data_IF_956327454464
#
_entry.id   IF_956327454464
#
_cell.length_a   1.000
_cell.length_b   1.000
_cell.length_c   1.000
_cell.angle_alpha   90.00
_cell.angle_beta   90.00
_cell.angle_gamma   90.00
#
_symmetry.space_group_name_H-M   'P 1'
#
loop_
_entity.id
_entity.type
_entity.pdbx_description
1 polymer ?
#
# COMPACT_ATOMS: atom_id res chain seq x y z
N UNK A 1 10.17 21.35 -3.88
CA UNK A 1 9.68 22.87 -4.84
C UNK A 1 9.34 23.36 -3.25
N UNK A 2 9.33 24.73 -3.30
CA UNK A 2 8.59 25.92 -2.53
C UNK A 2 7.55 26.57 -3.03
N UNK A 3 6.40 26.45 -2.48
CA UNK A 3 5.57 27.67 -3.39
C UNK A 3 4.48 28.27 -2.28
N UNK A 4 4.68 29.35 -2.63
CA UNK A 4 3.57 30.61 -2.30
C UNK A 4 3.22 30.96 -2.23
N UNK A 5 2.11 32.38 -2.33
CA UNK A 5 1.25 32.96 -2.93
C UNK A 5 2.00 33.63 -4.21
N UNK A 6 3.18 34.04 -3.92
CA UNK A 6 4.40 34.87 -5.12
C UNK A 6 4.49 33.69 -6.35
N UNK A 7 4.31 32.34 -6.03
CA UNK A 7 4.57 31.48 -7.05
C UNK A 7 4.78 30.42 -6.68
N UNK A 8 6.36 29.57 -7.55
CA UNK A 8 7.06 28.18 -7.15
C UNK A 8 7.97 28.50 -7.25
N UNK A 9 9.14 27.92 -6.51
CA UNK A 9 10.44 27.69 -6.51
C UNK A 9 11.17 26.64 -6.84
N UNK A 10 11.79 26.05 -7.48
CA UNK A 10 12.55 24.77 -6.90
C UNK A 10 14.17 24.76 -6.67
N UNK A 11 14.27 24.28 -5.20
CA UNK A 11 15.58 24.18 -4.34
C UNK A 11 16.39 23.43 -4.93
N UNK A 12 15.84 22.08 -5.56
CA UNK A 12 16.97 21.58 -5.99
C UNK A 12 16.37 20.40 -7.06
N UNK A 13 16.73 19.81 -8.05
CA UNK A 13 16.53 19.33 -9.00
C UNK A 13 17.31 18.37 -9.58
N UNK A 14 17.37 16.64 -9.20
CA UNK A 14 18.17 16.07 -9.65
C UNK A 14 17.48 14.98 -10.88
N UNK A 15 18.34 15.05 -12.05
CA UNK A 15 18.00 14.65 -13.08
C UNK A 15 18.63 13.12 -13.52
N UNK A 16 18.11 12.06 -13.98
CA UNK A 16 18.82 10.76 -14.01
C UNK A 16 18.71 10.57 -15.81
N UNK A 17 20.02 10.38 -16.47
CA UNK A 17 19.30 9.86 -17.94
C UNK A 17 20.27 8.85 -18.15
N UNK A 18 19.15 7.31 -19.02
CA UNK A 18 20.11 6.28 -18.89
C UNK A 18 19.55 5.76 -20.50
N UNK A 19 19.81 5.12 -21.02
CA UNK A 19 19.51 4.68 -22.64
C UNK A 19 18.43 3.71 -22.31
N UNK A 20 17.64 3.58 -23.00
CA UNK A 20 16.56 2.67 -22.95
C UNK A 20 17.06 1.57 -23.21
N UNK A 21 16.56 0.15 -22.13
CA UNK A 21 16.81 -1.20 -22.59
C UNK A 21 16.91 -1.57 -24.32
N UNK A 22 17.07 -2.47 -24.75
CA UNK A 22 16.50 -2.47 -26.09
C UNK A 22 15.53 -3.43 -25.86
N UNK A 23 14.58 -3.60 -26.55
CA UNK A 23 12.86 -4.05 -26.46
C UNK A 23 11.97 -2.87 -25.43
N UNK A 24 12.55 -2.04 -24.66
CA UNK A 24 11.57 -1.40 -24.13
C UNK A 24 10.53 -0.49 -25.04
N UNK A 25 8.87 -0.96 -25.12
CA UNK A 25 8.28 -0.24 -25.89
C UNK A 25 8.07 0.92 -25.74
N UNK A 26 8.36 1.89 -26.43
CA UNK A 26 8.23 3.01 -26.23
C UNK A 26 6.70 3.42 -26.08
N UNK A 27 6.24 4.27 -25.20
CA UNK A 27 4.81 4.69 -24.97
C UNK A 27 4.65 5.23 -23.84
N UNK A 28 5.28 4.46 -22.32
CA UNK A 28 5.01 4.70 -21.32
C UNK A 28 6.18 5.61 -20.42
N UNK A 29 6.66 6.64 -21.10
CA UNK A 29 7.80 7.45 -20.69
C UNK A 29 9.10 6.25 -19.65
N UNK A 30 9.90 6.97 -18.85
CA UNK A 30 10.65 6.41 -17.93
C UNK A 30 9.85 5.93 -16.78
N UNK A 31 9.94 4.52 -16.51
CA UNK A 31 9.40 3.91 -15.39
C UNK A 31 9.46 4.77 -13.51
N UNK A 32 10.71 5.62 -13.76
CA UNK A 32 10.43 6.29 -12.94
C UNK A 32 10.09 8.21 -12.86
N UNK A 33 9.35 8.28 -14.10
CA UNK A 33 8.66 9.86 -14.15
C UNK A 33 7.84 9.94 -12.95
N UNK A 34 7.75 11.43 -12.67
CA UNK A 34 6.92 11.75 -11.24
C UNK A 34 5.40 11.17 -11.31
N UNK A 35 4.99 11.41 -12.82
CA UNK A 35 3.44 10.86 -12.74
C UNK A 35 2.76 9.58 -13.42
N UNK A 36 2.87 8.63 -13.21
CA UNK A 36 2.30 7.75 -13.71
C UNK A 36 0.91 7.52 -13.73
N UNK A 37 0.20 6.88 -15.13
CA UNK A 37 -1.38 7.17 -15.12
C UNK A 37 -1.57 5.81 -14.37
N UNK A 38 -3.15 5.72 -14.06
CA UNK A 38 -3.19 4.36 -12.96
C UNK A 38 -3.28 3.19 -13.61
N UNK A 39 -2.81 2.37 -12.90
CA UNK A 39 -2.07 1.11 -13.54
C UNK A 39 -2.77 -0.07 -13.53
N UNK A 40 -4.04 0.26 -14.37
CA UNK A 40 -5.26 -0.83 -14.80
C UNK A 40 -4.62 -2.27 -14.73
N UNK A 41 -3.87 -2.34 -15.06
CA UNK A 41 -3.29 -3.77 -15.31
C UNK A 41 -3.12 -4.50 -13.95
N UNK A 42 -3.27 -3.75 -12.98
CA UNK A 42 -3.41 -4.44 -11.54
C UNK A 42 -4.72 -5.07 -10.90
N UNK A 43 -5.61 -4.05 -12.01
CA UNK A 43 -7.34 -4.99 -11.46
C UNK A 43 -7.18 -6.20 -11.32
N UNK A 44 -7.91 -7.17 -11.17
CA UNK A 44 -7.96 -8.71 -10.58
C UNK A 44 -9.34 -8.71 -9.70
N UNK A 45 -10.10 -9.70 -10.45
CA UNK A 45 -11.57 -10.57 -9.78
C UNK A 45 -11.18 -11.34 -8.86
N UNK A 46 -11.19 -11.69 -8.12
CA UNK A 46 -11.12 -13.40 -7.05
C UNK A 46 -12.11 -13.44 -6.46
N UNK A 47 -11.98 -15.01 -6.04
CA UNK A 47 -13.35 -15.21 -5.09
C UNK A 47 -12.34 -16.09 -3.92
N UNK A 48 -12.74 -15.43 -2.53
CA UNK A 48 -12.70 -16.16 -1.49
C UNK A 48 -12.79 -17.64 -1.50
N UNK A 49 -12.08 -18.48 -0.12
CA UNK A 49 -12.65 -19.38 0.03
C UNK A 49 -14.35 -19.82 0.55
N UNK A 50 -15.03 -18.08 1.11
CA UNK A 50 -15.89 -18.73 1.53
C UNK A 50 -17.58 -18.24 0.75
N UNK A 51 -16.83 -18.13 -1.08
CA UNK A 51 -17.08 -17.38 -1.96
C UNK A 51 -17.13 -16.16 -2.24
N UNK A 52 -17.04 -15.32 -1.17
CA UNK A 52 -16.89 -13.92 -1.33
C UNK A 52 -16.23 -13.02 -2.49
N UNK A 53 -16.93 -13.04 -3.20
CA UNK A 53 -16.24 -12.04 -4.85
C UNK A 53 -15.79 -10.54 -4.45
N UNK A 54 -14.14 -10.57 -4.76
CA UNK A 54 -13.36 -9.40 -4.17
C UNK A 54 -13.59 -8.81 -5.60
N UNK A 55 -13.31 -7.75 -5.70
CA UNK A 55 -12.32 -6.79 -6.94
C UNK A 55 -11.63 -6.00 -6.45
N UNK A 56 -10.05 -6.78 -6.71
CA UNK A 56 -8.86 -5.98 -5.90
C UNK A 56 -8.10 -4.88 -7.21
N UNK A 57 -8.03 -3.49 -6.71
CA UNK A 57 -7.71 -2.86 -7.88
C UNK A 57 -6.76 -1.61 -6.90
N UNK A 58 -5.63 -1.13 -7.76
CA UNK A 58 -5.19 0.42 -7.13
C UNK A 58 -5.72 1.26 -6.72
N UNK A 59 -5.82 2.03 -5.35
CA UNK A 59 -6.39 2.86 -5.41
C UNK A 59 -6.31 4.22 -5.98
N UNK A 60 -7.47 5.15 -5.57
CA UNK A 60 -7.67 6.18 -6.64
C UNK A 60 -7.89 7.46 -5.60
N UNK A 61 -7.78 8.54 -5.62
CA UNK A 61 -8.37 9.69 -5.20
C UNK A 61 -9.75 9.58 -4.75
N UNK A 62 -10.54 9.23 -4.96
CA UNK A 62 -11.89 9.02 -5.23
C UNK A 62 -12.57 8.20 -3.90
N UNK A 63 -11.73 7.22 -3.76
CA UNK A 63 -11.32 6.31 -2.98
C UNK A 63 -11.51 6.89 -1.37
N UNK A 64 -11.53 8.16 -1.17
CA UNK A 64 -11.75 8.30 0.03
C UNK A 64 -13.45 8.31 0.88
N UNK A 65 -13.69 8.53 0.00
CA UNK A 65 -15.37 8.41 0.63
C UNK A 65 -15.59 6.86 1.40
N UNK A 66 -14.66 5.93 0.48
CA UNK A 66 -14.54 4.22 1.40
C UNK A 66 -14.15 4.29 2.57
N UNK A 67 -13.04 4.86 3.01
CA UNK A 67 -12.37 5.05 4.22
C UNK A 67 -13.72 5.31 5.48
N UNK A 68 -14.59 5.98 5.94
CA UNK A 68 -14.93 6.11 6.93
C UNK A 68 -15.75 4.81 7.14
N UNK A 69 -16.77 4.36 6.12
CA UNK A 69 -17.05 3.06 6.17
C UNK A 69 -16.56 2.21 6.87
N UNK A 70 -15.20 1.83 6.04
CA UNK A 70 -14.06 1.02 6.27
C UNK A 70 -13.81 0.82 7.87
N UNK A 71 -13.50 1.99 8.43
CA UNK A 71 -13.28 2.01 9.68
C UNK A 71 -13.85 1.50 10.82
N UNK A 72 -15.00 2.22 10.70
CA UNK A 72 -16.34 1.32 11.18
C UNK A 72 -16.24 0.21 11.72
N UNK A 73 -15.77 -0.77 10.71
CA UNK A 73 -15.57 -2.39 10.93
C UNK A 73 -14.08 -2.78 10.81
N UNK A 74 -13.36 -1.69 11.47
CA UNK A 74 -11.94 -1.96 12.49
C UNK A 74 -11.94 -1.65 13.73
N UNK A 75 -11.63 -2.95 14.78
CA UNK A 75 -11.61 -2.87 16.05
C UNK A 75 -10.56 -1.52 16.55
N UNK A 76 -10.50 -0.84 17.36
CA UNK A 76 -9.51 -0.17 18.10
C UNK A 76 -8.13 -0.49 18.10
N UNK A 77 -8.11 -2.25 18.78
CA UNK A 77 -6.82 -2.99 18.63
C UNK A 77 -6.50 -3.07 17.76
N UNK A 78 -6.76 -3.59 16.28
CA UNK A 78 -6.71 -3.51 14.59
C UNK A 78 -5.70 -1.93 14.02
N UNK A 79 -6.82 -1.35 14.70
CA UNK A 79 -6.26 0.43 14.25
C UNK A 79 -4.63 0.22 15.20
N UNK A 80 -4.75 0.06 16.47
CA UNK A 80 -3.59 0.53 16.95
C UNK A 80 -1.95 -0.47 16.78
N UNK A 81 -2.99 -1.92 16.22
CA UNK A 81 -1.57 -2.99 15.59
C UNK A 81 -1.34 -2.27 13.97
N UNK A 82 -1.95 -1.16 13.46
CA UNK A 82 -1.68 -0.75 12.30
C UNK A 82 -1.19 0.35 12.28
N UNK A 83 -1.14 1.48 13.24
CA UNK A 83 -0.85 2.88 13.06
C UNK A 83 0.12 3.60 14.64
N UNK A 84 0.45 2.22 15.56
CA UNK A 84 1.06 2.13 16.09
C UNK A 84 0.74 2.91 17.71
N UNK A 85 -0.36 3.76 17.53
CA UNK A 85 -0.56 4.66 18.59
C UNK A 85 -2.47 4.35 18.43
N UNK A 86 -3.17 4.82 19.61
CA UNK A 86 -4.43 5.62 19.35
C UNK A 86 -4.78 6.45 18.23
N UNK A 87 -5.39 5.96 17.03
CA UNK A 87 -6.23 7.04 16.32
C UNK A 87 -7.43 7.75 16.53
N UNK A 88 -7.25 8.91 16.59
CA UNK A 88 -8.57 9.46 17.08
C UNK A 88 -9.55 10.38 15.81
N UNK A 89 -8.93 10.71 15.10
CA UNK A 89 -9.66 11.24 14.16
C UNK A 89 -9.40 10.65 12.37
N UNK A 90 -10.49 10.07 11.79
CA UNK A 90 -9.72 10.06 10.34
C UNK A 90 -10.25 11.01 9.40
N UNK A 91 -10.17 12.29 9.36
CA UNK A 91 -10.41 13.61 8.73
C UNK A 91 -9.92 13.69 7.50
N UNK A 92 -10.94 14.16 7.08
CA UNK A 92 -10.49 14.56 5.19
C UNK A 92 -8.60 14.22 5.20
N UNK A 93 -7.81 15.46 5.79
CA UNK A 93 -6.58 15.51 5.20
C UNK A 93 -5.65 14.47 5.81
N UNK A 94 -6.38 13.44 6.39
CA UNK A 94 -5.45 11.81 6.95
C UNK A 94 -5.61 11.38 5.79
N UNK A 95 -6.96 11.10 5.49
CA UNK A 95 -7.24 10.42 4.81
C UNK A 95 -6.80 10.11 3.04
N UNK A 96 -6.74 11.78 2.67
CA UNK A 96 -6.39 12.22 1.35
C UNK A 96 -5.00 11.31 1.34
N UNK A 97 -4.18 11.52 2.47
CA UNK A 97 -2.84 10.82 2.36
C UNK A 97 -2.63 9.37 1.71
N UNK A 98 -3.60 8.78 1.96
CA UNK A 98 -3.81 7.52 1.83
C UNK A 98 -4.37 7.03 0.56
N UNK A 99 -5.23 8.08 -0.12
CA UNK A 99 -5.64 7.90 -1.78
C UNK A 99 -4.98 8.86 -2.18
N UNK A 100 -4.36 9.96 -2.33
CA UNK A 100 -3.69 10.70 -2.92
C UNK A 100 -2.26 10.31 -3.49
N UNK A 101 -1.71 9.56 -3.92
CA UNK A 101 -0.59 8.51 -3.64
C UNK A 101 0.05 9.05 -5.07
N UNK A 102 1.37 9.38 -5.27
CA UNK A 102 2.49 9.09 -6.43
C UNK A 102 2.14 7.68 -6.77
N UNK A 103 1.75 6.75 -8.04
CA UNK A 103 2.50 5.67 -7.93
C UNK A 103 3.26 5.35 -8.61
N UNK A 104 4.52 6.57 -8.64
CA UNK A 104 5.85 5.80 -9.42
C UNK A 104 6.75 5.84 -7.75
N UNK A 105 5.78 5.91 -7.21
CA UNK A 105 6.72 6.03 -5.52
C UNK A 105 6.39 5.12 -5.02
N UNK A 106 4.85 4.96 -4.69
CA UNK A 106 3.69 4.04 -3.76
C UNK A 106 3.10 3.52 -4.75
N UNK A 107 2.53 2.40 -3.86
CA UNK A 107 1.46 1.50 -4.35
C UNK A 107 0.20 1.25 -3.52
N UNK A 108 -0.91 1.22 -3.40
CA UNK A 108 -1.64 0.83 -2.45
C UNK A 108 -2.97 0.01 -3.31
N UNK A 109 -3.01 -1.40 -3.06
CA UNK A 109 -4.18 -1.84 -3.70
C UNK A 109 -5.65 -2.06 -2.22
N UNK A 110 -6.75 -1.95 -2.51
CA UNK A 110 -7.60 -1.89 -2.25
C UNK A 110 -8.36 -3.16 -2.76
N UNK A 111 -8.66 -3.90 -1.38
CA UNK A 111 -10.26 -5.17 -1.76
C UNK A 111 -11.47 -4.91 -1.60
N UNK A 112 -12.15 -5.05 -2.64
CA UNK A 112 -13.97 -4.03 -2.25
C UNK A 112 -14.82 -5.61 -2.59
N UNK A 113 -15.85 -5.48 -1.87
CA UNK A 113 -16.70 -6.41 -2.35
C UNK A 113 -17.64 -6.14 -3.51
N UNK A 114 -17.62 -7.44 -4.54
CA UNK A 114 -17.87 -6.94 -5.80
C UNK A 114 -19.67 -6.56 -6.04
N UNK A 115 -20.44 -7.12 -4.97
CA UNK A 115 -21.91 -7.23 -4.64
C UNK A 115 -21.81 -5.92 -4.12
N UNK A 116 -21.43 -5.62 -3.01
CA UNK A 116 -21.67 -4.08 -2.23
C UNK A 116 -20.76 -2.45 -2.46
N UNK A 117 -19.94 -3.09 -3.25
CA UNK A 117 -18.62 -1.69 -3.37
C UNK A 117 -17.99 -1.62 -2.11
N UNK A 118 -18.44 -2.08 -1.33
CA UNK A 118 -18.11 -2.04 0.07
C UNK A 118 -16.44 -2.28 0.01
N UNK A 119 -15.13 -1.29 0.47
CA UNK A 119 -13.95 -1.66 1.14
C UNK A 119 -13.79 -2.63 2.59
N UNK A 120 -13.23 -3.72 1.89
CA UNK A 120 -12.80 -4.81 2.85
C UNK A 120 -11.65 -4.79 2.82
N UNK A 121 -10.68 -4.50 2.67
CA UNK A 121 -9.15 -3.96 3.38
C UNK A 121 -8.34 -3.27 1.86
N UNK A 122 -6.90 -3.30 2.40
CA UNK A 122 -5.82 -2.15 1.94
C UNK A 122 -4.68 -3.08 2.25
N UNK A 123 -3.99 -2.98 1.54
CA UNK A 123 -2.27 -3.26 1.41
C UNK A 123 -1.85 -1.78 0.70
N UNK A 124 -0.43 -1.39 1.01
CA UNK A 124 0.24 -0.08 0.84
C UNK A 124 1.74 -0.73 0.77
N UNK A 125 2.56 0.07 0.10
CA UNK A 125 4.12 -0.23 -0.42
C UNK A 125 4.71 1.02 -0.59
N UNK A 126 5.19 1.60 0.26
CA UNK A 126 6.14 2.59 0.20
C UNK A 126 7.64 2.86 -0.62
N UNK A 127 8.13 2.82 -1.92
CA UNK A 127 8.86 2.86 -1.77
C UNK A 127 10.32 3.71 -1.74
N UNK A 128 11.77 3.33 -1.43
CA UNK A 128 12.75 4.72 -0.88
C UNK A 128 12.94 5.56 -2.11
N UNK A 129 14.13 6.37 -1.74
CA UNK A 129 14.13 7.30 -2.71
C UNK A 129 14.96 6.52 -4.07
N UNK A 130 15.82 5.18 -3.65
CA UNK A 130 16.81 5.00 -4.69
C UNK A 130 15.60 3.50 -5.25
N UNK A 131 14.71 3.60 -4.62
CA UNK A 131 13.64 2.68 -5.77
C UNK A 131 14.36 0.81 -5.08
N UNK A 132 15.02 0.74 -3.79
CA UNK A 132 15.97 -0.14 -3.63
C UNK A 132 15.10 -1.37 -2.74
N UNK A 133 14.44 -0.45 -1.95
CA UNK A 133 13.79 -1.12 -0.91
C UNK A 133 12.15 -0.79 -0.65
N UNK A 134 11.29 -1.24 -0.18
CA UNK A 134 9.88 -0.75 0.10
C UNK A 134 9.17 -0.91 1.28
N UNK A 135 8.69 -0.03 2.10
CA UNK A 135 8.22 -0.23 3.23
C UNK A 135 6.27 -0.75 3.14
N UNK A 136 5.93 -1.96 3.59
CA UNK A 136 4.35 -2.42 3.44
C UNK A 136 3.97 -1.88 4.74
N UNK A 137 2.53 -2.10 4.02
CA UNK A 137 1.26 -1.90 5.44
C UNK A 137 0.72 -2.51 5.02
N UNK A 138 -0.30 -2.93 6.23
CA UNK A 138 -2.09 -3.65 5.58
C UNK A 138 -2.90 -3.11 6.66
N UNK A 139 -3.99 -3.16 6.09
CA UNK A 139 -5.08 -3.39 7.44
C UNK A 139 -6.08 -3.57 6.54
N UNK A 140 -6.81 -5.03 7.06
CA UNK A 140 -8.18 -5.34 6.73
C UNK A 140 -9.49 -5.49 7.72
N UNK A 141 -10.45 -5.52 7.08
CA UNK A 141 -11.76 -5.52 8.31
C UNK A 141 -12.02 -6.24 9.20
N UNK A 142 -11.86 -5.87 10.60
CA UNK A 142 -11.67 -7.20 11.83
C UNK A 142 -12.81 -8.39 11.53
N UNK A 143 -13.66 -7.91 11.21
CA UNK A 143 -15.02 -9.22 10.58
C UNK A 143 -14.40 -9.98 9.86
N UNK A 144 -12.98 -9.74 9.16
CA UNK A 144 -13.11 -10.65 7.39
C UNK A 144 -11.65 -11.44 8.18
N UNK A 145 -10.94 -10.97 9.13
CA UNK A 145 -9.78 -12.33 9.52
C UNK A 145 -10.40 -13.65 9.30
N UNK A 146 -8.98 -14.35 9.22
CA UNK A 146 -8.72 -15.57 8.80
C UNK A 146 -9.60 -16.12 7.57
N UNK A 147 -10.08 -15.41 7.06
CA UNK A 147 -10.68 -15.69 5.54
C UNK A 147 -9.46 -15.70 4.38
N UNK A 148 -8.60 -15.58 4.34
CA UNK A 148 -7.21 -15.36 3.52
C UNK A 148 -7.00 -14.27 2.61
N UNK A 149 -7.70 -13.06 3.39
CA UNK A 149 -7.95 -11.75 2.75
C UNK A 149 -6.94 -11.18 2.70
N UNK A 150 -6.22 -11.05 3.96
CA UNK A 150 -4.93 -10.54 4.12
C UNK A 150 -3.85 -10.83 3.57
N UNK A 151 -3.83 -12.51 3.49
CA UNK A 151 -3.09 -13.30 2.27
C UNK A 151 -2.75 -12.62 1.04
N UNK A 152 -3.94 -12.70 0.53
CA UNK A 152 -3.98 -12.33 -0.94
C UNK A 152 -3.98 -10.90 -1.24
N UNK A 153 -3.54 -10.18 -0.64
CA UNK A 153 -3.48 -8.23 -0.76
C UNK A 153 -1.50 -8.19 0.01
N UNK A 154 -1.40 -9.14 0.96
CA UNK A 154 0.19 -9.65 0.89
C UNK A 154 0.59 -10.02 -0.25
N UNK A 155 -0.19 -11.18 -0.78
CA UNK A 155 0.66 -11.54 -2.23
C UNK A 155 0.44 -10.48 -3.26
N UNK A 156 -0.51 -10.02 -3.21
CA UNK A 156 -0.54 -9.01 -4.17
C UNK A 156 0.55 -7.75 -4.28
N UNK A 157 0.79 -7.12 -3.08
CA UNK A 157 1.46 -6.11 -2.82
C UNK A 157 3.19 -6.66 -3.08
N UNK A 158 3.64 -8.06 -2.64
CA UNK A 158 4.57 -8.53 -2.71
C UNK A 158 5.18 -9.05 -4.70
N UNK A 159 3.83 -9.53 -5.33
CA UNK A 159 4.30 -9.66 -6.98
C UNK A 159 4.07 -8.08 -7.21
N UNK A 160 3.33 -7.17 -6.94
CA UNK A 160 3.95 -5.50 -7.09
C UNK A 160 5.47 -5.31 -7.20
N UNK A 161 6.04 -5.49 -5.95
CA UNK A 161 7.16 -4.91 -5.26
C UNK A 161 8.59 -5.62 -6.48
N UNK A 162 8.06 -7.21 -6.46
CA UNK A 162 8.83 -7.54 -7.62
C UNK A 162 9.25 -7.40 -9.14
N UNK A 163 7.84 -6.78 -9.49
CA UNK A 163 7.43 -6.65 -11.07
C UNK A 163 8.26 -4.86 -11.31
N UNK A 164 8.46 -4.43 -10.41
CA UNK A 164 9.11 -3.07 -10.12
C UNK A 164 10.41 -2.91 -10.10
N UNK A 165 10.93 -4.65 -9.44
CA UNK A 165 12.77 -4.81 -9.37
C UNK A 165 13.10 -4.18 -8.17
N UNK A 166 11.95 -4.27 -6.99
CA UNK A 166 12.34 -3.77 -5.49
C UNK A 166 13.07 -4.87 -4.94
N UNK A 167 14.34 -4.86 -4.44
CA UNK A 167 15.58 -5.66 -3.71
C UNK A 167 14.64 -6.44 -2.64
N UNK A 168 14.66 -5.51 -1.65
CA UNK A 168 13.75 -5.79 -0.50
C UNK A 168 12.39 -5.23 -0.31
N UNK A 169 11.70 -5.55 0.68
CA UNK A 169 10.11 -5.46 0.93
C UNK A 169 10.26 -5.37 2.57
N UNK A 170 9.87 -4.87 3.40
CA UNK A 170 9.71 -4.44 4.61
C UNK A 170 8.66 -4.30 5.42
N UNK A 171 8.39 -4.24 7.09
CA UNK A 171 7.95 -3.43 7.47
C UNK A 171 7.70 -3.85 9.19
N UNK A 172 7.56 -2.90 9.66
CA UNK A 172 7.12 -3.24 10.89
C UNK A 172 6.16 -3.59 11.69
N UNK A 173 6.30 -4.50 12.54
CA UNK A 173 5.12 -5.26 13.44
C UNK A 173 4.96 -4.91 14.73
N UNK A 174 4.04 -4.88 15.33
CA UNK A 174 4.65 -4.92 17.20
C UNK A 174 4.52 -6.74 17.23
N UNK A 175 5.32 -6.49 18.54
CA UNK A 175 5.86 -8.11 18.78
C UNK A 175 4.73 -8.95 19.12
N UNK A 176 3.59 -7.96 19.60
CA UNK A 176 2.13 -9.06 20.33
C UNK A 176 1.10 -9.13 19.00
N UNK A 177 1.34 -8.59 18.08
CA UNK A 177 0.82 -8.84 16.32
C UNK A 177 1.07 -10.26 16.32
N UNK A 178 0.81 -11.17 16.86
CA UNK A 178 1.31 -12.74 16.18
C UNK A 178 1.28 -13.22 15.04
N UNK A 179 -0.39 -12.73 14.90
CA UNK A 179 -0.86 -13.20 13.64
C UNK A 179 -0.65 -12.66 12.54
N UNK A 180 -0.25 -11.72 12.46
CA UNK A 180 0.95 -10.88 11.16
C UNK A 180 2.04 -11.58 11.00
N UNK A 181 2.96 -12.08 12.06
CA UNK A 181 3.83 -12.35 12.61
C UNK A 181 4.05 -13.43 11.54
N UNK A 182 2.76 -14.67 12.31
CA UNK A 182 3.11 -15.44 11.44
C UNK A 182 2.67 -15.79 10.12
N UNK A 183 1.71 -15.00 9.78
CA UNK A 183 1.30 -14.76 7.53
C UNK A 183 2.80 -14.09 7.08
N UNK A 184 3.86 -13.59 8.05
CA UNK A 184 5.07 -13.02 7.77
C UNK A 184 5.80 -14.14 7.29
N UNK A 185 5.92 -14.76 8.51
CA UNK A 185 6.85 -15.71 8.58
C UNK A 185 7.01 -17.01 7.33
N UNK A 186 5.45 -17.43 7.25
CA UNK A 186 4.79 -17.78 5.76
C UNK A 186 4.85 -17.49 4.94
N UNK A 187 4.87 -16.14 4.63
CA UNK A 187 5.46 -15.43 3.06
C UNK A 187 6.90 -15.48 2.89
N UNK A 188 7.66 -16.07 4.02
CA UNK A 188 9.30 -15.98 3.53
C UNK A 188 9.92 -14.76 4.30
N UNK A 189 9.00 -13.95 5.38
CA UNK A 189 9.91 -13.21 5.61
C UNK A 189 10.70 -13.30 6.34
N UNK A 190 11.95 -12.27 7.35
CA UNK A 190 12.98 -12.68 8.27
C UNK A 190 12.35 -11.73 9.03
N UNK A 191 12.58 -11.90 10.05
CA UNK A 191 11.70 -11.45 11.34
C UNK A 191 13.19 -11.24 12.33
N UNK A 192 12.93 -9.61 12.89
CA UNK A 192 14.07 -10.00 13.72
C UNK A 192 13.79 -8.22 14.65
N UNK A 193 13.58 -8.18 15.84
CA UNK A 193 13.64 -6.70 17.01
C UNK A 193 14.21 -5.89 15.99
N UNK A 194 13.69 -4.73 15.93
CA UNK A 194 13.99 -3.30 15.54
C UNK A 194 14.95 -2.67 16.62
N UNK A 195 16.19 -2.36 15.96
CA UNK A 195 17.08 -1.64 16.73
C UNK A 195 16.66 -0.44 17.96
N UNK A 196 16.01 -0.04 17.45
CA UNK A 196 15.06 1.44 17.76
C UNK A 196 14.14 1.41 18.43
N UNK A 197 13.31 0.21 18.19
CA UNK A 197 12.07 0.18 18.98
C UNK A 197 11.86 -0.74 19.79
N UNK A 198 11.78 -1.47 21.37
CA UNK A 198 11.58 -2.67 21.52
C UNK A 198 10.50 -3.41 21.59
N UNK A 199 9.23 -2.39 21.22
CA UNK A 199 7.77 -2.39 20.83
C UNK A 199 7.68 -3.84 19.20
N UNK A 200 8.29 -3.15 18.82
CA UNK A 200 8.61 -3.67 17.32
C UNK A 200 9.52 -4.82 16.84
#
# INVERSE_FOLDING_TARGET
MLADQSGVIVVDARISVAALAPGARGGRGHPRFAVRPYPQEWERHLVLRDRMRVFLRPIRPEDERLYGPFFEHVTEEDLRLRFFAPVKDFGHAYVARFTQIDYARAMAFIAMETKTGSMLGVVRLHADANYESGEFAILVRSDLKGRGLGWLLMQQIINYARSEGLKRIEGQILHDNSTMLAMCRELGFAIGPDPNDPDI
#
